data_IF_956024701010
#
_entry.id   IF_956024701010
#
_cell.length_a   1.000
_cell.length_b   1.000
_cell.length_c   1.000
_cell.angle_alpha   90.00
_cell.angle_beta   90.00
_cell.angle_gamma   90.00
#
_symmetry.space_group_name_H-M   'P 1'
#
loop_
_entity.id
_entity.type
_entity.pdbx_description
1 polymer ?
#
# COMPACT_ATOMS: atom_id res chain seq x y z
N UNK A 1 32.40 38.27 14.04
CA UNK A 1 32.77 36.81 14.78
C UNK A 1 31.66 36.02 14.87
N UNK A 2 31.16 35.65 13.62
CA UNK A 2 29.56 35.27 13.61
C UNK A 2 29.29 34.02 14.34
N UNK A 3 28.14 34.27 15.24
CA UNK A 3 27.93 32.80 16.17
C UNK A 3 27.63 31.59 14.95
N UNK A 4 28.21 30.36 15.68
CA UNK A 4 28.11 28.89 15.39
C UNK A 4 26.50 29.29 15.71
N UNK A 5 25.58 28.65 14.47
CA UNK A 5 24.29 27.97 14.20
C UNK A 5 23.93 26.86 14.95
N UNK A 6 23.38 26.71 16.52
CA UNK A 6 23.68 25.22 16.76
C UNK A 6 22.77 24.47 15.63
N UNK A 7 23.59 23.43 14.87
CA UNK A 7 23.08 22.37 13.91
C UNK A 7 21.68 21.88 14.10
N UNK A 8 20.85 22.01 13.16
CA UNK A 8 19.76 21.37 13.38
C UNK A 8 19.69 20.16 13.74
N UNK A 9 19.52 19.44 15.29
CA UNK A 9 19.10 18.11 15.24
C UNK A 9 18.74 17.30 14.82
N UNK A 10 18.92 16.64 14.10
CA UNK A 10 18.39 15.50 13.50
C UNK A 10 17.80 14.66 14.74
N UNK A 11 16.17 14.98 15.15
CA UNK A 11 15.73 13.76 16.26
C UNK A 11 15.54 12.82 15.10
N UNK A 12 16.61 11.94 15.34
CA UNK A 12 16.45 10.33 15.19
C UNK A 12 15.02 9.99 15.60
N UNK A 13 13.58 10.46 15.61
CA UNK A 13 12.61 9.70 16.18
C UNK A 13 12.82 8.22 16.40
N UNK A 14 12.83 7.72 17.55
CA UNK A 14 12.65 6.23 17.85
C UNK A 14 11.30 5.89 17.19
N UNK A 15 11.10 4.13 16.82
CA UNK A 15 10.23 4.13 16.35
C UNK A 15 9.03 3.85 16.78
N UNK A 16 8.71 4.05 18.34
CA UNK A 16 7.82 4.18 18.42
C UNK A 16 7.23 6.04 18.59
N UNK A 17 8.10 6.69 18.50
CA UNK A 17 7.74 8.27 18.58
C UNK A 17 6.61 7.82 16.81
N UNK A 18 7.49 7.60 15.95
CA UNK A 18 7.13 7.35 14.81
C UNK A 18 5.60 6.95 14.74
N UNK A 19 5.28 5.30 14.91
CA UNK A 19 3.81 4.80 15.63
C UNK A 19 3.27 6.06 16.09
N UNK A 20 3.30 6.35 17.37
CA UNK A 20 2.33 7.49 17.61
C UNK A 20 2.03 9.11 16.78
N UNK A 21 3.02 9.20 15.74
CA UNK A 21 2.90 10.39 15.25
C UNK A 21 1.64 9.38 13.44
N UNK A 22 1.69 8.21 13.60
CA UNK A 22 0.35 7.47 12.66
C UNK A 22 -1.03 8.36 12.97
N UNK A 23 -1.85 9.00 11.72
CA UNK A 23 -3.07 9.51 12.39
C UNK A 23 -4.12 8.34 12.43
N UNK A 24 -4.18 8.06 13.92
CA UNK A 24 -4.44 6.48 14.35
C UNK A 24 -6.79 6.56 13.90
N UNK A 25 -6.71 7.66 13.68
CA UNK A 25 -8.21 7.86 13.45
C UNK A 25 -8.24 7.37 12.10
N UNK A 26 -7.86 7.63 11.05
CA UNK A 26 -7.98 7.61 9.96
C UNK A 26 -7.57 5.78 9.55
N UNK A 27 -6.52 5.16 10.62
CA UNK A 27 -6.36 3.47 10.75
C UNK A 27 -7.81 3.10 11.04
N UNK A 28 -8.31 3.57 11.99
CA UNK A 28 -9.63 3.32 12.77
C UNK A 28 -11.13 3.80 11.26
N UNK A 29 -10.84 4.08 11.28
CA UNK A 29 -11.58 4.45 9.88
C UNK A 29 -11.87 3.65 8.64
N UNK A 30 -10.80 3.60 8.30
CA UNK A 30 -10.23 1.92 7.15
C UNK A 30 -10.84 1.22 7.83
N UNK A 31 -10.50 0.89 8.83
CA UNK A 31 -11.01 -0.61 9.69
C UNK A 31 -12.18 -0.98 9.92
N UNK A 32 -13.31 0.44 10.19
CA UNK A 32 -14.49 0.58 10.21
C UNK A 32 -15.18 -0.15 8.91
N UNK A 33 -14.83 0.85 7.71
CA UNK A 33 -15.56 0.86 6.62
C UNK A 33 -15.11 -0.68 5.91
N UNK A 34 -14.06 -1.20 6.22
CA UNK A 34 -13.70 -2.83 6.07
C UNK A 34 -14.71 -3.70 6.81
N UNK A 35 -14.61 -3.49 7.97
CA UNK A 35 -15.76 -4.00 9.15
C UNK A 35 -16.87 -4.68 7.98
N UNK A 36 -17.59 -3.26 7.68
CA UNK A 36 -18.90 -3.26 6.73
C UNK A 36 -18.83 -3.67 5.96
N UNK A 37 -17.64 -3.86 5.05
CA UNK A 37 -17.52 -4.62 3.62
C UNK A 37 -17.33 -6.19 4.03
N UNK A 38 -16.81 -6.81 5.42
CA UNK A 38 -16.62 -8.30 5.67
C UNK A 38 -18.33 -8.46 6.09
N UNK A 39 -19.11 -7.47 6.69
CA UNK A 39 -20.74 -7.89 7.02
C UNK A 39 -21.02 -7.82 5.84
N UNK A 40 -20.83 -7.01 4.74
CA UNK A 40 -22.10 -7.20 3.66
C UNK A 40 -21.53 -8.45 2.32
N UNK A 41 -20.18 -9.08 2.89
CA UNK A 41 -19.84 -10.19 2.29
C UNK A 41 -20.09 -11.63 2.66
N UNK A 42 -20.47 -11.50 4.08
CA UNK A 42 -21.21 -12.31 5.12
C UNK A 42 -22.38 -12.85 4.59
N UNK A 43 -23.50 -11.28 4.36
CA UNK A 43 -24.48 -11.40 4.15
C UNK A 43 -24.48 -11.89 2.62
N UNK A 44 -24.22 -11.30 1.82
CA UNK A 44 -23.97 -12.35 0.08
C UNK A 44 -23.68 -13.44 0.14
N UNK A 45 -23.19 -14.02 1.14
CA UNK A 45 -22.65 -15.23 1.14
C UNK A 45 -23.76 -16.18 2.06
N UNK A 46 -25.36 -15.58 2.18
CA UNK A 46 -26.13 -15.82 3.02
C UNK A 46 -25.25 -16.78 4.19
N UNK A 47 -24.56 -16.27 4.95
CA UNK A 47 -24.14 -16.73 6.02
C UNK A 47 -22.87 -17.29 6.30
N UNK A 48 -21.94 -17.57 5.36
CA UNK A 48 -21.32 -18.41 4.94
C UNK A 48 -19.85 -17.54 5.02
N UNK A 49 -18.82 -18.01 5.83
CA UNK A 49 -17.42 -17.08 5.86
C UNK A 49 -16.78 -17.41 4.50
N UNK A 50 -16.74 -18.20 3.70
CA UNK A 50 -16.13 -18.83 2.63
C UNK A 50 -16.91 -18.90 1.78
N UNK A 51 -16.29 -18.51 0.20
CA UNK A 51 -14.82 -18.10 0.18
C UNK A 51 -14.60 -17.19 0.22
N UNK A 52 -15.64 -15.88 0.12
CA UNK A 52 -15.24 -14.45 -0.38
C UNK A 52 -14.87 -13.59 1.33
N UNK A 53 -15.35 -14.01 2.44
CA UNK A 53 -15.03 -12.82 3.56
C UNK A 53 -13.56 -13.35 3.95
N UNK A 54 -13.40 -14.61 4.06
CA UNK A 54 -12.19 -15.21 4.58
C UNK A 54 -10.93 -14.36 3.33
N UNK A 55 -11.17 -14.33 2.32
CA UNK A 55 -10.38 -14.21 1.18
C UNK A 55 -10.21 -12.77 1.47
N UNK A 56 -11.11 -11.73 1.67
CA UNK A 56 -11.05 -10.12 1.61
C UNK A 56 -10.47 -9.90 3.21
N UNK A 57 -10.64 -10.54 4.03
CA UNK A 57 -10.04 -10.73 5.52
C UNK A 57 -8.64 -10.69 5.14
N UNK A 58 -7.86 -12.15 4.94
CA UNK A 58 -6.60 -12.33 4.81
C UNK A 58 -6.26 -10.85 3.97
N UNK A 59 -6.58 -10.28 2.64
CA UNK A 59 -6.08 -9.26 1.74
C UNK A 59 -5.81 -7.93 2.65
N UNK A 60 -7.12 -7.72 3.36
CA UNK A 60 -7.15 -6.36 4.21
C UNK A 60 -6.06 -6.80 5.18
N UNK A 61 -5.80 -7.74 6.07
CA UNK A 61 -4.58 -7.47 6.63
C UNK A 61 -3.63 -7.63 6.56
N UNK A 62 -2.92 -8.10 4.95
CA UNK A 62 -1.68 -8.26 4.71
C UNK A 62 -1.43 -6.52 4.38
N UNK A 63 -2.65 -6.21 3.20
CA UNK A 63 -2.71 -4.55 3.01
C UNK A 63 -2.61 -3.91 4.63
N UNK A 64 -3.12 -4.13 5.82
CA UNK A 64 -2.95 -3.05 6.86
C UNK A 64 -1.86 -2.99 7.49
N UNK A 65 -0.89 -4.68 7.54
CA UNK A 65 0.36 -4.32 7.89
C UNK A 65 1.29 -3.81 6.59
N UNK A 66 1.35 -3.82 5.89
CA UNK A 66 1.58 -3.31 4.18
C UNK A 66 1.71 -1.71 4.90
N UNK A 67 0.58 -1.13 5.16
CA UNK A 67 0.56 0.01 4.98
C UNK A 67 0.90 0.85 6.27
N UNK A 68 0.53 0.05 7.19
CA UNK A 68 1.64 0.63 8.71
C UNK A 68 3.42 0.45 8.34
N UNK A 69 3.46 -0.18 7.96
CA UNK A 69 5.17 -0.52 7.15
C UNK A 69 5.70 0.53 6.77
N UNK A 70 5.02 1.04 5.53
CA UNK A 70 5.23 1.95 4.41
C UNK A 70 4.94 3.69 5.80
N UNK A 71 4.17 3.57 6.38
CA UNK A 71 3.70 4.78 7.30
C UNK A 71 5.06 5.13 8.46
N UNK A 72 6.15 3.68 8.81
CA UNK A 72 7.19 3.99 9.29
C UNK A 72 8.40 4.65 8.38
N UNK A 73 8.16 4.68 7.29
CA UNK A 73 9.32 5.04 6.14
C UNK A 73 9.28 6.72 6.01
N UNK A 74 10.25 7.43 6.19
CA UNK A 74 10.09 9.15 5.76
C UNK A 74 9.79 9.35 4.45
N UNK A 75 8.97 10.20 4.29
CA UNK A 75 8.25 10.55 2.97
C UNK A 75 9.52 11.05 2.18
N UNK A 76 11.01 11.71 3.25
CA UNK A 76 11.56 12.13 2.42
C UNK A 76 12.59 11.39 1.75
N UNK A 77 12.52 9.76 2.34
CA UNK A 77 13.20 8.58 1.81
C UNK A 77 12.53 8.59 0.42
N UNK A 78 11.19 8.21 0.42
CA UNK A 78 10.19 8.27 -0.84
C UNK A 78 10.84 9.21 -1.87
N UNK A 79 10.64 10.23 -1.50
CA UNK A 79 11.00 11.22 -2.84
C UNK A 79 12.42 11.08 -3.53
N UNK A 80 13.14 10.42 -2.64
CA UNK A 80 14.48 10.62 -2.78
C UNK A 80 14.68 9.52 -4.01
N UNK A 81 13.89 8.21 -3.83
CA UNK A 81 13.64 7.16 -5.19
C UNK A 81 12.30 7.42 -5.84
N UNK A 82 11.69 8.71 -5.86
CA UNK A 82 10.89 8.69 -6.98
C UNK A 82 11.06 8.58 -8.11
N UNK A 83 11.85 9.22 -8.78
CA UNK A 83 12.13 8.87 -10.59
C UNK A 83 12.52 7.18 -10.58
N UNK A 84 13.24 6.85 -9.50
CA UNK A 84 13.51 5.11 -10.08
C UNK A 84 12.00 4.34 -9.51
N UNK A 85 11.29 4.94 -8.54
CA UNK A 85 9.99 3.74 -8.54
C UNK A 85 9.42 4.25 -9.66
N UNK A 86 9.52 5.02 -10.11
CA UNK A 86 8.46 5.71 -11.68
C UNK A 86 9.17 4.82 -12.81
N UNK A 87 10.14 4.94 -12.89
CA UNK A 87 10.79 3.65 -13.57
C UNK A 87 10.70 2.86 -13.62
N UNK A 88 10.31 2.01 -12.42
CA UNK A 88 10.21 0.48 -12.45
C UNK A 88 8.93 0.36 -12.70
N UNK A 89 8.10 1.08 -12.21
CA UNK A 89 6.57 1.09 -12.63
C UNK A 89 5.79 1.30 -13.83
N UNK A 90 6.85 2.10 -14.65
CA UNK A 90 6.76 2.16 -16.62
C UNK A 90 7.19 0.36 -17.25
N UNK A 91 8.28 0.24 -16.47
CA UNK A 91 8.57 -0.96 -16.80
C UNK A 91 7.60 -1.86 -16.12
N UNK A 92 7.21 -2.10 -15.23
CA UNK A 92 5.94 -3.16 -15.02
C UNK A 92 4.85 -2.81 -15.98
N UNK A 93 4.46 -1.32 -16.28
CA UNK A 93 3.46 -1.10 -16.92
C UNK A 93 3.95 -2.45 -18.84
N UNK A 94 5.14 -2.21 -18.92
CA UNK A 94 5.36 -2.38 -20.24
C UNK A 94 5.75 -3.98 -20.61
N UNK A 95 6.12 -4.59 -19.08
CA UNK A 95 5.64 -6.33 -19.00
C UNK A 95 4.76 -7.22 -19.16
N UNK A 96 3.53 -6.01 -18.37
CA UNK A 96 2.27 -6.43 -18.47
C UNK A 96 1.74 -6.55 -19.66
N UNK A 97 1.85 -5.69 -21.06
CA UNK A 97 1.71 -5.64 -21.94
C UNK A 97 2.01 -6.77 -22.79
N UNK A 98 3.48 -7.48 -22.57
CA UNK A 98 4.02 -8.67 -22.99
C UNK A 98 3.53 -10.06 -22.52
N UNK A 99 3.78 -9.73 -21.03
CA UNK A 99 3.85 -11.05 -20.14
C UNK A 99 2.44 -11.04 -19.49
N UNK A 100 1.04 -10.26 -19.14
CA UNK A 100 0.24 -10.25 -18.66
C UNK A 100 -0.91 -11.22 -19.19
N UNK A 101 -1.62 -11.54 -18.00
CA UNK A 101 -2.53 -12.91 -18.07
C UNK A 101 -3.99 -12.18 -18.46
N UNK A 102 -4.16 -12.40 -19.37
CA UNK A 102 -5.92 -12.02 -19.79
C UNK A 102 -6.89 -12.21 -18.72
N UNK A 103 -7.55 -11.32 -18.22
CA UNK A 103 -8.42 -10.80 -17.64
C UNK A 103 -9.68 -10.19 -18.52
N UNK A 104 -10.71 -10.62 -17.99
CA UNK A 104 -12.14 -10.24 -19.17
C UNK A 104 -11.79 -9.34 -21.01
N UNK A 105 -10.83 -10.38 -21.60
CA UNK A 105 -10.54 -9.82 -23.05
C UNK A 105 -9.38 -8.61 -22.68
N UNK A 106 -8.65 -7.97 -21.62
CA UNK A 106 -7.75 -7.72 -21.24
C UNK A 106 -6.93 -7.78 -20.65
N UNK A 107 -5.16 -7.55 -21.12
CA UNK A 107 -4.49 -8.12 -20.01
C UNK A 107 -4.12 -6.84 -18.45
N UNK A 108 -4.77 -7.17 -18.11
CA UNK A 108 -4.29 -6.43 -16.49
C UNK A 108 -3.55 -6.72 -15.48
N UNK A 109 -3.36 -8.10 -15.04
CA UNK A 109 -2.92 -8.82 -14.32
C UNK A 109 -1.53 -8.97 -14.38
N UNK A 110 -0.46 -9.19 -13.49
CA UNK A 110 0.48 -10.13 -13.78
C UNK A 110 0.56 -10.98 -12.35
N UNK A 111 0.05 -12.62 -12.68
CA UNK A 111 0.35 -13.41 -12.23
C UNK A 111 1.51 -13.66 -11.49
N UNK A 112 1.88 -13.28 -10.43
CA UNK A 112 2.88 -13.64 -9.35
C UNK A 112 3.03 -15.13 -8.70
N UNK A 113 2.25 -15.85 -9.12
CA UNK A 113 2.25 -17.22 -8.27
C UNK A 113 1.57 -16.93 -7.36
N UNK A 114 1.72 -16.65 -6.15
CA UNK A 114 1.13 -16.18 -5.10
C UNK A 114 -0.04 -15.10 -4.87
N UNK A 115 0.07 -13.52 -5.65
CA UNK A 115 -0.66 -12.69 -5.33
C UNK A 115 -0.92 -12.54 -7.15
N UNK A 116 -1.73 -11.54 -7.91
CA UNK A 116 -1.73 -11.28 -8.68
C UNK A 116 -1.81 -9.63 -8.34
N UNK A 117 -0.73 -9.16 -9.38
CA UNK A 117 -0.20 -7.93 -9.06
C UNK A 117 -1.01 -7.04 -10.26
N UNK A 118 -1.11 -5.71 -9.93
CA UNK A 118 -1.85 -5.15 -11.19
C UNK A 118 -1.25 -3.39 -11.37
N UNK A 119 -0.51 -3.64 -12.28
CA UNK A 119 1.14 -2.47 -12.59
C UNK A 119 0.18 -1.08 -12.24
N UNK A 120 -1.36 -0.84 -12.79
CA UNK A 120 -1.26 0.59 -13.27
C UNK A 120 -2.31 1.06 -11.68
N UNK A 121 -1.63 -0.24 -10.52
CA UNK A 121 -1.95 0.91 -8.74
C UNK A 121 -0.60 1.31 -8.89
N UNK A 122 0.87 0.56 -9.26
CA UNK A 122 1.99 0.50 -8.53
C UNK A 122 2.18 1.94 -9.12
N UNK A 123 2.08 2.43 -10.71
CA UNK A 123 1.90 3.65 -11.02
C UNK A 123 0.93 4.74 -10.57
N UNK A 124 0.31 4.30 -10.27
CA UNK A 124 -0.76 5.87 -9.92
C UNK A 124 0.19 6.19 -8.12
N UNK A 125 0.92 5.47 -7.82
CA UNK A 125 1.51 5.98 -6.65
C UNK A 125 2.91 6.41 -6.83
N UNK A 126 3.47 5.67 -7.93
CA UNK A 126 4.52 6.31 -8.63
C UNK A 126 4.74 7.66 -9.07
N UNK A 127 3.33 8.00 -9.85
CA UNK A 127 2.92 9.48 -10.03
C UNK A 127 2.87 10.22 -9.35
N UNK A 128 2.40 10.12 -7.84
CA UNK A 128 2.47 10.84 -6.45
C UNK A 128 3.79 11.59 -6.17
N UNK A 129 4.42 10.34 -5.88
CA UNK A 129 6.12 10.51 -5.57
C UNK A 129 6.92 11.38 -6.45
#
# INVERSE_FOLDING_TARGET
MTLGSPMGRRVDLTLLQKLVQINWLLVILITLIAGVGFAMLYSAANGSIDPWASRQMIRFSAGLVLMLLIALVDVRSWLRHAYLIYVGALLLLIAVEVMGVVGMGARRWVDLGLFQLQPSEVMKIALVL
#
